data_IF_174525515886
#
_entry.id   IF_174525515886
#
_cell.length_a   1.000
_cell.length_b   1.000
_cell.length_c   1.000
_cell.angle_alpha   90.00
_cell.angle_beta   90.00
_cell.angle_gamma   90.00
#
_symmetry.space_group_name_H-M   'P 1'
#
loop_
_entity.id
_entity.type
_entity.pdbx_description
1 polymer ?
#
# COMPACT_ATOMS: atom_id res chain seq x y z
N UNK A 1 -29.55 -18.02 -8.38
CA UNK A 1 -28.95 -16.26 -8.41
C UNK A 1 -27.58 -16.21 -8.40
N UNK A 2 -26.91 -16.13 -10.41
CA UNK A 2 -25.58 -16.12 -10.61
C UNK A 2 -24.57 -15.02 -9.99
N UNK A 3 -24.57 -15.26 -8.80
CA UNK A 3 -23.62 -14.25 -7.86
C UNK A 3 -22.36 -14.25 -8.67
N UNK A 4 -22.11 -12.72 -9.19
CA UNK A 4 -20.90 -12.47 -9.35
C UNK A 4 -20.22 -11.77 -8.41
N UNK A 5 -18.97 -12.43 -8.19
CA UNK A 5 -18.13 -12.47 -7.02
C UNK A 5 -17.23 -11.34 -7.33
N UNK A 6 -17.61 -10.24 -6.96
CA UNK A 6 -16.76 -8.83 -6.55
C UNK A 6 -15.19 -8.82 -5.35
N UNK A 7 -14.37 -8.94 -6.17
CA UNK A 7 -13.11 -8.85 -5.25
C UNK A 7 -13.00 -7.68 -4.08
N UNK A 8 -13.82 -6.39 -4.25
CA UNK A 8 -14.07 -5.67 -3.62
C UNK A 8 -13.00 -4.46 -3.58
N UNK A 9 -12.61 -3.85 -2.50
CA UNK A 9 -11.44 -2.63 -2.36
C UNK A 9 -10.23 -3.72 -1.85
N UNK A 10 -9.33 -3.44 -2.87
CA UNK A 10 -7.77 -4.24 -2.17
C UNK A 10 -7.33 -2.99 -1.53
N UNK A 11 -6.76 -2.89 -0.28
CA UNK A 11 -6.10 -2.09 0.01
C UNK A 11 -4.85 -1.95 0.13
N UNK A 12 -4.58 -0.76 -0.82
CA UNK A 12 -2.95 -0.59 -1.15
C UNK A 12 -2.48 0.54 -1.03
N UNK A 13 -1.16 0.38 -0.54
CA UNK A 13 -0.98 2.14 0.08
C UNK A 13 0.45 2.28 -1.08
N UNK A 14 1.00 3.67 -1.61
CA UNK A 14 1.84 3.41 -2.45
C UNK A 14 2.72 5.42 -1.81
N UNK A 15 3.63 4.60 -2.32
CA UNK A 15 5.15 5.85 -1.65
C UNK A 15 5.24 6.47 -3.07
N UNK A 16 5.48 7.82 -3.56
CA UNK A 16 5.17 8.53 -4.16
C UNK A 16 6.46 9.65 -3.95
N UNK A 17 7.72 9.87 -4.94
CA UNK A 17 9.01 11.27 -4.31
C UNK A 17 8.34 12.03 -5.28
N UNK A 18 9.34 13.06 -5.03
CA UNK A 18 9.07 14.15 -5.63
C UNK A 18 8.92 14.33 -6.93
N UNK A 19 9.48 13.92 -7.87
CA UNK A 19 9.47 14.00 -9.34
C UNK A 19 8.16 13.26 -9.97
N UNK A 20 6.99 12.61 -8.51
CA UNK A 20 5.92 11.98 -9.02
C UNK A 20 5.88 10.79 -9.79
N UNK A 21 7.45 10.51 -9.24
CA UNK A 21 8.07 8.40 -9.46
C UNK A 21 7.12 7.77 -8.25
N UNK A 22 6.31 6.17 -8.51
CA UNK A 22 6.13 5.55 -7.17
C UNK A 22 7.43 4.90 -7.33
N UNK A 23 7.89 4.77 -6.09
CA UNK A 23 9.13 4.39 -5.30
C UNK A 23 8.64 3.01 -4.59
N UNK A 24 7.65 2.92 -4.00
CA UNK A 24 6.97 1.56 -3.46
C UNK A 24 5.62 1.30 -3.73
N UNK A 25 4.99 0.05 -2.96
CA UNK A 25 3.83 -0.40 -3.53
C UNK A 25 3.66 -1.48 -2.28
N UNK A 26 2.69 -1.15 -1.41
CA UNK A 26 2.67 -1.81 -0.33
C UNK A 26 1.35 -2.66 -0.93
N UNK A 27 1.25 -4.22 -1.37
CA UNK A 27 0.24 -5.06 -0.75
C UNK A 27 -0.44 -5.58 0.31
N UNK A 28 -1.88 -5.74 0.24
CA UNK A 28 -2.17 -6.58 1.37
C UNK A 28 -1.62 -5.90 2.99
N UNK A 29 -1.81 -4.22 3.34
CA UNK A 29 -1.45 -3.93 4.27
C UNK A 29 -2.56 -4.29 5.47
N UNK A 30 -1.43 -4.76 6.98
CA UNK A 30 -2.11 -4.56 8.40
C UNK A 30 -2.31 -3.22 9.03
N UNK A 31 -3.92 -3.25 8.59
CA UNK A 31 -3.85 -1.70 9.33
C UNK A 31 -3.47 -0.91 10.89
N UNK A 32 -3.44 -2.48 11.68
CA UNK A 32 -2.82 -2.11 12.86
C UNK A 32 -1.04 -1.73 13.05
N UNK A 33 -0.54 -2.30 12.17
CA UNK A 33 0.92 -2.09 11.82
C UNK A 33 1.46 -0.94 11.08
N UNK A 34 0.72 -0.50 9.85
CA UNK A 34 0.72 -0.14 8.87
C UNK A 34 1.52 0.89 8.97
N UNK A 35 1.46 2.03 10.38
CA UNK A 35 2.20 3.23 10.26
C UNK A 35 3.81 2.84 10.51
N UNK A 36 4.05 1.77 11.36
CA UNK A 36 5.53 1.52 11.62
C UNK A 36 5.70 1.07 10.16
N UNK A 37 5.31 0.30 9.35
CA UNK A 37 5.28 -0.36 8.46
C UNK A 37 6.00 0.56 7.73
N UNK A 38 5.24 1.81 7.33
CA UNK A 38 5.29 2.92 6.13
C UNK A 38 6.88 3.69 7.12
N UNK A 39 7.18 3.77 8.34
CA UNK A 39 7.94 4.39 8.54
C UNK A 39 9.71 3.76 8.26
N UNK A 40 9.24 2.08 8.54
CA UNK A 40 10.46 1.32 8.49
C UNK A 40 11.09 1.87 6.80
N UNK A 41 9.82 1.97 5.67
CA UNK A 41 9.90 1.62 4.50
C UNK A 41 10.76 2.98 4.00
N UNK A 42 10.12 4.18 4.55
CA UNK A 42 10.67 5.72 4.05
C UNK A 42 12.05 5.82 5.18
N UNK A 43 12.91 5.30 6.04
CA UNK A 43 14.29 5.08 6.46
C UNK A 43 15.17 4.19 5.51
N UNK A 44 14.48 3.30 5.06
CA UNK A 44 15.92 2.16 4.27
C UNK A 44 15.19 3.18 2.52
N UNK A 45 14.37 3.98 1.80
CA UNK A 45 14.46 4.83 0.84
C UNK A 45 15.06 5.82 1.05
N UNK A 46 16.19 6.18 2.25
CA UNK A 46 17.43 6.93 2.21
C UNK A 46 17.59 7.49 0.63
#
# INVERSE_FOLDING_TARGET
>A
FMGREFMGVIRTTFIIDKEGRVVHIMDKVKTKTHHEDVVNILSELK
#
